data_IF_520440007202
#
_entry.id   IF_520440007202
#
_cell.length_a   1.000
_cell.length_b   1.000
_cell.length_c   1.000
_cell.angle_alpha   90.00
_cell.angle_beta   90.00
_cell.angle_gamma   90.00
#
_symmetry.space_group_name_H-M   'P 1'
#
loop_
_entity.id
_entity.type
_entity.pdbx_description
1 polymer ?
#
# COMPACT_ATOMS: atom_id res chain seq x y z
N UNK A 1 4.47 12.07 46.41
CA UNK A 1 5.34 13.22 46.06
C UNK A 1 6.96 12.00 45.91
N UNK A 2 7.17 11.84 44.66
CA UNK A 2 7.96 11.76 43.46
C UNK A 2 8.36 12.02 41.94
N UNK A 3 9.06 13.10 41.85
CA UNK A 3 8.90 13.43 40.21
C UNK A 3 10.57 13.01 40.35
N UNK A 4 10.75 11.97 38.92
CA UNK A 4 11.67 11.87 38.68
C UNK A 4 11.75 12.71 37.28
N UNK A 5 12.90 13.29 37.32
CA UNK A 5 13.43 13.88 35.69
C UNK A 5 14.21 13.36 35.37
N UNK A 6 13.98 12.68 34.23
CA UNK A 6 14.84 12.11 33.16
C UNK A 6 15.73 12.71 32.15
N UNK A 7 16.76 13.47 32.63
CA UNK A 7 17.89 14.05 31.04
C UNK A 7 18.14 13.40 30.04
N UNK A 8 17.31 14.58 29.17
CA UNK A 8 17.78 14.32 27.67
C UNK A 8 18.88 15.13 27.21
N UNK A 9 19.64 13.94 26.72
CA UNK A 9 21.56 14.22 26.23
C UNK A 9 21.33 14.19 24.50
N UNK A 10 21.21 15.55 23.92
CA UNK A 10 21.63 16.06 22.77
C UNK A 10 22.88 15.69 22.15
N UNK A 11 23.02 14.69 21.35
CA UNK A 11 24.22 14.63 21.00
C UNK A 11 24.14 14.81 19.09
N UNK A 12 24.66 16.21 19.26
CA UNK A 12 25.06 16.73 17.84
C UNK A 12 26.31 15.99 17.26
N UNK A 13 25.93 15.79 16.02
CA UNK A 13 26.76 15.07 15.34
C UNK A 13 26.92 15.62 13.52
N UNK A 14 28.04 16.18 13.52
CA UNK A 14 28.40 17.29 12.41
C UNK A 14 29.57 16.40 11.71
N UNK A 15 29.34 16.15 10.55
CA UNK A 15 29.99 15.41 10.20
C UNK A 15 30.04 16.25 8.59
N UNK A 16 30.78 16.54 7.92
CA UNK A 16 31.15 17.79 6.73
C UNK A 16 32.48 17.20 6.43
N UNK A 17 32.73 16.44 4.97
CA UNK A 17 34.07 16.17 4.44
C UNK A 17 33.18 16.20 2.29
N UNK A 18 33.81 17.04 1.73
CA UNK A 18 34.52 17.14 0.60
C UNK A 18 34.05 15.98 -0.21
N UNK A 19 33.49 16.26 -1.90
CA UNK A 19 34.20 17.39 -2.57
C UNK A 19 34.84 16.76 -3.75
N UNK A 20 34.36 16.26 -4.90
CA UNK A 20 34.97 16.18 -5.86
C UNK A 20 34.70 16.94 -7.38
N UNK A 21 35.53 18.07 -7.71
CA UNK A 21 35.11 18.15 -9.40
C UNK A 21 35.76 17.77 -9.63
N UNK A 22 35.63 17.33 -11.24
CA UNK A 22 36.72 17.02 -12.25
C UNK A 22 36.10 17.52 -13.23
N UNK A 23 36.40 18.59 -14.35
CA UNK A 23 36.16 19.19 -15.58
C UNK A 23 37.39 18.47 -16.16
N UNK A 24 36.82 18.42 -17.52
CA UNK A 24 37.50 17.81 -18.76
C UNK A 24 37.23 18.45 -19.88
N UNK A 25 37.68 19.79 -20.45
CA UNK A 25 37.22 20.29 -21.85
C UNK A 25 38.25 19.98 -22.81
N UNK A 26 37.46 19.62 -23.68
CA UNK A 26 38.19 18.95 -24.86
C UNK A 26 37.38 18.94 -26.22
N UNK A 27 36.93 20.27 -27.24
CA UNK A 27 37.69 20.42 -28.31
C UNK A 27 37.57 20.14 -29.56
N UNK A 28 37.28 20.71 -30.72
CA UNK A 28 37.76 20.56 -32.15
C UNK A 28 36.74 20.23 -32.68
N UNK A 29 36.22 21.39 -33.33
CA UNK A 29 35.11 21.27 -34.36
C UNK A 29 36.44 21.16 -35.85
N UNK A 30 35.13 20.16 -36.64
CA UNK A 30 35.69 20.65 -37.82
C UNK A 30 35.17 20.56 -39.17
N UNK A 31 34.65 21.67 -39.78
CA UNK A 31 34.31 22.38 -41.19
C UNK A 31 34.01 21.30 -42.30
N UNK A 32 32.86 21.05 -42.82
CA UNK A 32 32.25 20.64 -44.51
C UNK A 32 33.57 20.63 -45.05
N UNK A 33 33.33 19.61 -45.56
CA UNK A 33 32.83 19.07 -47.35
C UNK A 33 32.47 17.83 -48.11
N UNK A 34 31.57 17.42 -48.82
CA UNK A 34 31.26 16.72 -48.77
C UNK A 34 31.67 15.61 -50.40
N UNK A 35 31.94 14.54 -50.19
CA UNK A 35 32.50 14.13 -51.92
C UNK A 35 30.69 13.17 -52.15
N UNK A 36 30.08 13.88 -53.09
CA UNK A 36 29.57 13.01 -54.07
C UNK A 36 30.14 11.98 -55.05
N UNK A 37 29.52 10.91 -54.22
CA UNK A 37 30.26 9.68 -55.76
C UNK A 37 28.60 8.66 -55.20
N UNK A 38 28.09 7.99 -56.66
CA UNK A 38 26.53 7.67 -56.83
C UNK A 38 26.56 6.43 -56.14
N UNK A 39 25.76 6.32 -55.70
CA UNK A 39 25.24 4.75 -54.23
C UNK A 39 23.97 4.31 -55.46
N UNK A 40 24.76 3.16 -55.77
CA UNK A 40 23.01 2.43 -56.85
C UNK A 40 22.16 2.61 -55.72
N UNK A 41 21.13 2.74 -55.88
CA UNK A 41 19.66 2.54 -55.72
C UNK A 41 19.32 0.82 -55.53
N UNK A 42 19.97 -0.05 -54.33
CA UNK A 42 19.82 -1.38 -54.08
C UNK A 42 18.54 -1.26 -53.44
N UNK A 43 17.95 -2.17 -53.59
CA UNK A 43 16.50 -2.31 -52.87
C UNK A 43 17.11 -2.52 -51.64
N UNK A 44 16.30 -2.25 -50.40
CA UNK A 44 17.11 -2.62 -49.02
C UNK A 44 17.04 -4.10 -48.37
N UNK A 45 18.01 -4.80 -48.68
CA UNK A 45 18.37 -5.91 -48.17
C UNK A 45 16.92 -6.58 -46.90
N UNK A 46 16.51 -7.22 -47.08
CA UNK A 46 15.53 -7.80 -45.80
C UNK A 46 16.76 -8.13 -44.96
N UNK A 47 16.80 -8.05 -44.07
CA UNK A 47 17.86 -8.93 -42.65
C UNK A 47 17.22 -9.83 -42.53
N UNK A 48 17.09 -11.16 -42.69
CA UNK A 48 16.68 -12.45 -41.77
C UNK A 48 16.33 -12.06 -40.98
N UNK A 49 14.81 -11.61 -40.11
CA UNK A 49 14.81 -12.16 -39.15
C UNK A 49 14.17 -13.47 -37.90
N UNK A 50 15.28 -13.76 -37.63
CA UNK A 50 15.66 -14.80 -36.50
C UNK A 50 14.52 -14.45 -35.80
N UNK A 51 13.99 -16.00 -35.61
CA UNK A 51 12.98 -16.27 -34.44
C UNK A 51 13.38 -15.38 -33.07
N UNK A 52 13.23 -14.93 -32.44
CA UNK A 52 13.81 -14.55 -31.17
C UNK A 52 13.80 -15.84 -30.30
N UNK A 53 14.12 -16.11 -29.84
CA UNK A 53 14.26 -17.46 -28.54
C UNK A 53 13.80 -16.92 -27.20
N UNK A 54 12.76 -17.74 -27.02
CA UNK A 54 12.15 -16.91 -25.81
C UNK A 54 13.21 -17.76 -24.88
N UNK A 55 13.19 -16.40 -23.62
CA UNK A 55 14.20 -16.21 -22.76
C UNK A 55 13.57 -17.46 -22.01
N UNK A 56 14.09 -18.63 -20.88
CA UNK A 56 13.55 -19.40 -20.19
C UNK A 56 12.63 -18.47 -19.17
N UNK A 57 12.07 -18.76 -18.25
CA UNK A 57 11.06 -18.68 -17.10
C UNK A 57 11.67 -18.54 -15.91
N UNK A 58 12.36 -17.33 -15.31
CA UNK A 58 13.19 -17.57 -14.29
C UNK A 58 12.13 -17.79 -12.90
N UNK A 59 12.02 -18.38 -11.73
CA UNK A 59 11.48 -18.93 -11.32
C UNK A 59 11.94 -17.80 -9.49
N UNK A 60 10.90 -17.23 -9.09
CA UNK A 60 11.60 -15.93 -8.19
C UNK A 60 10.63 -16.56 -7.20
N UNK A 61 11.64 -16.35 -6.00
CA UNK A 61 11.41 -16.87 -4.65
C UNK A 61 10.12 -16.33 -4.26
N UNK A 62 9.23 -16.92 -3.84
CA UNK A 62 7.92 -15.97 -3.01
C UNK A 62 7.66 -16.75 -1.79
N UNK A 63 6.95 -15.55 -0.25
CA UNK A 63 6.61 -16.15 0.55
C UNK A 63 5.06 -15.05 0.90
N UNK A 64 4.11 -16.17 1.69
CA UNK A 64 3.31 -15.96 1.77
C UNK A 64 3.56 -15.60 3.65
N UNK A 65 2.87 -14.00 3.51
CA UNK A 65 2.79 -13.51 5.16
C UNK A 65 1.26 -13.73 5.45
N UNK A 66 1.42 -14.02 6.49
CA UNK A 66 -0.36 -14.59 6.80
C UNK A 66 -0.76 -12.91 7.81
N UNK A 67 -0.27 -11.90 8.43
CA UNK A 67 -0.17 -10.71 9.17
C UNK A 67 1.07 -10.04 8.68
N UNK A 68 0.57 -8.88 7.27
CA UNK A 68 1.76 -7.71 7.00
C UNK A 68 1.93 -7.16 7.75
N UNK A 69 3.59 -6.93 8.43
CA UNK A 69 3.67 -5.79 9.11
C UNK A 69 3.09 -4.46 8.20
N UNK A 70 1.89 -4.05 8.54
CA UNK A 70 1.19 -2.49 8.14
C UNK A 70 0.97 -2.00 9.41
N UNK A 71 0.40 -0.65 9.13
CA UNK A 71 0.54 0.50 9.99
C UNK A 71 -0.65 1.68 8.76
N UNK A 72 -0.34 2.83 10.35
CA UNK A 72 -1.44 3.84 9.30
C UNK A 72 -2.31 4.29 10.33
N UNK A 73 -2.81 5.63 9.81
CA UNK A 73 -3.72 6.39 10.68
C UNK A 73 -5.20 5.71 10.96
N UNK A 74 -5.87 5.47 11.63
CA UNK A 74 -7.82 5.48 11.14
C UNK A 74 -8.36 6.53 11.65
N UNK A 75 -9.10 6.73 9.88
CA UNK A 75 -10.11 7.94 10.35
C UNK A 75 -11.27 7.26 11.03
N UNK A 76 -12.37 8.04 11.85
CA UNK A 76 -13.39 7.72 12.30
C UNK A 76 -14.62 8.61 12.27
N UNK A 77 -15.86 8.35 11.75
CA UNK A 77 -17.10 8.93 11.36
C UNK A 77 -18.32 8.24 11.59
N UNK A 78 -18.56 8.38 12.99
CA UNK A 78 -19.21 7.17 13.53
C UNK A 78 -19.20 6.00 13.38
N UNK A 79 -20.17 4.95 13.08
CA UNK A 79 -20.19 3.80 13.00
C UNK A 79 -18.75 3.41 11.87
N UNK A 80 -18.70 3.95 10.78
CA UNK A 80 -17.95 4.22 9.89
C UNK A 80 -16.13 4.30 10.07
N UNK A 81 -15.16 3.52 9.91
CA UNK A 81 -13.99 4.07 9.97
C UNK A 81 -12.99 3.72 8.87
N UNK A 82 -11.91 4.63 8.45
CA UNK A 82 -11.41 4.19 7.17
C UNK A 82 -9.43 4.09 7.62
N UNK A 83 -8.90 2.92 7.64
CA UNK A 83 -7.45 2.68 7.47
C UNK A 83 -6.80 3.18 6.27
N UNK A 84 -6.27 4.12 6.80
CA UNK A 84 -4.78 4.27 5.89
C UNK A 84 -3.75 2.85 6.04
N UNK A 85 -3.33 2.26 5.17
CA UNK A 85 -2.66 1.20 5.07
C UNK A 85 -1.14 1.38 4.62
N UNK A 86 -0.37 1.74 5.02
CA UNK A 86 1.50 1.28 4.92
C UNK A 86 2.04 0.26 5.35
N UNK A 87 3.24 -0.09 4.32
CA UNK A 87 4.13 -1.46 5.27
C UNK A 87 5.12 -0.92 5.97
N UNK A 88 5.15 -1.71 6.57
CA UNK A 88 5.99 -0.81 8.04
C UNK A 88 7.16 -2.13 8.10
N UNK A 89 7.53 -2.82 7.54
CA UNK A 89 8.81 -4.01 7.06
C UNK A 89 9.97 -3.44 6.62
N UNK A 90 10.81 -3.90 6.30
CA UNK A 90 12.23 -3.10 5.86
C UNK A 90 11.60 -2.01 4.81
N UNK A 91 12.16 -0.71 5.36
CA UNK A 91 11.69 0.97 4.24
C UNK A 91 13.45 1.30 4.06
N UNK A 92 13.19 1.53 2.76
CA UNK A 92 12.26 1.22 1.51
C UNK A 92 12.71 -0.41 1.38
N UNK A 93 11.56 -0.30 0.81
CA UNK A 93 11.39 -2.36 -0.43
C UNK A 93 12.44 -1.70 -1.35
N UNK A 94 12.90 -2.80 -0.94
CA UNK A 94 14.47 -3.72 -1.71
C UNK A 94 14.10 -3.52 -3.19
N UNK A 95 15.08 -2.86 -4.11
CA UNK A 95 15.31 -3.22 -5.75
C UNK A 95 14.76 -4.80 -6.13
N UNK A 96 13.19 -5.19 -6.76
CA UNK A 96 13.23 -6.09 -7.07
C UNK A 96 12.10 -6.82 -6.80
N UNK A 97 12.11 -6.40 -5.12
CA UNK A 97 11.45 -7.09 -4.52
C UNK A 97 9.66 -6.63 -5.16
N UNK A 98 8.81 -7.23 -4.95
CA UNK A 98 7.00 -7.26 -4.95
C UNK A 98 6.25 -7.37 -3.81
N UNK A 99 6.34 -6.18 -3.28
CA UNK A 99 4.63 -7.29 -2.47
C UNK A 99 3.48 -6.93 -2.61
N UNK A 100 2.77 -7.93 -3.09
CA UNK A 100 1.18 -8.31 -3.33
C UNK A 100 -0.07 -8.38 -2.11
N UNK A 101 -0.61 -7.20 -1.74
CA UNK A 101 -2.14 -7.64 -0.94
C UNK A 101 -2.76 -8.40 -1.38
N UNK A 102 -3.38 -9.21 0.09
CA UNK A 102 -3.85 -9.98 -0.16
C UNK A 102 -5.57 -10.33 0.54
N UNK A 103 -6.08 -10.94 0.80
CA UNK A 103 -7.53 -10.93 1.82
C UNK A 103 -7.29 -10.14 2.94
N UNK A 104 -7.75 -9.32 3.65
CA UNK A 104 -8.30 -8.38 4.78
C UNK A 104 -9.03 -9.31 5.31
N UNK A 105 -9.00 -9.67 7.22
CA UNK A 105 -9.98 -10.15 8.18
C UNK A 105 -9.94 -9.06 9.24
N UNK A 106 -10.78 -9.55 10.22
CA UNK A 106 -10.82 -8.87 11.42
C UNK A 106 -10.84 -9.74 12.92
N UNK A 107 -9.73 -9.43 13.64
CA UNK A 107 -9.70 -9.80 14.90
C UNK A 107 -9.98 -8.83 15.93
N UNK A 108 -10.72 -9.22 16.59
CA UNK A 108 -11.63 -10.35 17.04
C UNK A 108 -12.91 -9.89 15.64
N UNK A 109 -13.41 -10.86 15.13
CA UNK A 109 -14.78 -10.60 14.25
C UNK A 109 -16.14 -10.44 14.95
N UNK A 110 -16.74 -9.65 14.19
CA UNK A 110 -18.43 -9.34 14.61
C UNK A 110 -18.73 -8.40 15.09
N UNK A 111 -17.44 -7.57 15.77
CA UNK A 111 -17.69 -6.04 16.38
C UNK A 111 -17.56 -5.18 14.58
N UNK A 112 -17.19 -5.46 13.90
CA UNK A 112 -16.77 -4.42 12.86
C UNK A 112 -16.68 -5.91 11.31
N UNK A 113 -17.46 -5.13 10.16
CA UNK A 113 -17.35 -5.74 8.90
C UNK A 113 -16.21 -4.94 8.33
N UNK A 114 -15.88 -5.43 7.15
CA UNK A 114 -14.94 -4.66 5.93
C UNK A 114 -16.26 -4.03 5.21
N UNK A 115 -16.35 -2.65 5.11
CA UNK A 115 -17.05 -2.06 4.56
C UNK A 115 -16.02 -0.42 3.89
N UNK A 116 -15.98 -1.24 2.09
CA UNK A 116 -15.55 -0.12 1.68
C UNK A 116 -16.10 1.42 1.60
N UNK A 117 -17.07 1.92 1.56
CA UNK A 117 -18.12 2.75 1.58
C UNK A 117 -17.58 3.68 3.00
N UNK A 118 -17.04 3.49 4.52
CA UNK A 118 -16.09 3.62 5.05
C UNK A 118 -14.94 4.94 4.87
N UNK A 119 -14.39 4.52 3.81
CA UNK A 119 -13.41 5.37 3.60
C UNK A 119 -13.76 6.11 2.15
N UNK A 120 -12.95 7.06 1.63
CA UNK A 120 -13.72 8.42 0.42
C UNK A 120 -13.42 7.21 -0.80
N UNK A 121 -14.24 7.55 -1.46
CA UNK A 121 -14.50 6.99 -2.94
C UNK A 121 -12.79 6.69 -3.75
N UNK A 122 -12.05 8.06 -3.40
CA UNK A 122 -10.75 8.28 -4.68
C UNK A 122 -9.98 7.56 -3.51
N UNK A 123 -10.51 7.05 -2.29
CA UNK A 123 -9.35 6.33 -1.84
C UNK A 123 -8.91 4.85 -2.13
N UNK A 124 -7.84 4.49 -3.16
CA UNK A 124 -7.53 3.12 -3.75
C UNK A 124 -7.59 1.73 -2.31
N UNK A 125 -8.88 1.02 -2.67
CA UNK A 125 -8.73 -0.24 -1.62
C UNK A 125 -7.27 -1.21 -1.79
N UNK A 126 -7.55 -2.05 -0.51
CA UNK A 126 -5.69 -2.37 -0.76
C UNK A 126 -6.21 -4.00 -1.36
N UNK A 127 -7.22 -4.34 -1.97
CA UNK A 127 -7.45 -5.42 -2.51
C UNK A 127 -6.39 -5.59 -3.98
N UNK A 128 -5.24 -6.59 -4.10
CA UNK A 128 -4.24 -6.87 -4.89
C UNK A 128 -3.86 -5.90 -5.52
N UNK A 129 -3.36 -4.55 -4.22
CA UNK A 129 -2.49 -3.19 -4.45
C UNK A 129 -0.57 -4.15 -4.40
N UNK A 130 -0.39 -3.83 -5.23
CA UNK A 130 1.43 -4.23 -5.48
C UNK A 130 1.98 -3.42 -5.24
N UNK A 131 3.08 -3.48 -4.09
CA UNK A 131 4.01 -2.49 -3.29
C UNK A 131 5.14 -2.63 -3.89
N UNK A 132 6.16 -1.58 -4.41
CA UNK A 132 7.25 -1.65 -5.16
C UNK A 132 8.16 -0.48 -4.36
N UNK A 133 9.82 -0.41 -4.68
CA UNK A 133 10.55 0.48 -4.61
C UNK A 133 9.77 2.00 -5.19
N UNK A 134 9.78 1.97 -6.69
CA UNK A 134 9.16 3.19 -7.16
C UNK A 134 7.41 3.46 -6.99
N UNK A 135 7.05 2.50 -6.95
CA UNK A 135 5.61 2.49 -6.60
C UNK A 135 5.13 2.10 -5.05
N UNK A 136 5.44 2.64 -4.48
CA UNK A 136 5.18 2.66 -3.10
C UNK A 136 4.45 3.71 -2.73
N UNK A 137 2.70 3.26 -2.60
CA UNK A 137 1.40 4.33 -2.56
C UNK A 137 0.50 3.55 -1.48
N UNK A 138 0.09 4.13 -0.10
CA UNK A 138 -0.75 3.98 0.48
C UNK A 138 -1.96 2.96 -0.40
N UNK A 139 -2.89 2.14 0.55
CA UNK A 139 -4.10 1.36 -0.12
C UNK A 139 -5.25 1.79 1.26
N UNK A 140 -6.16 1.83 1.18
CA UNK A 140 -7.09 2.10 2.41
C UNK A 140 -8.05 0.61 2.73
N UNK A 141 -8.99 0.53 3.73
CA UNK A 141 -9.89 -0.60 4.59
C UNK A 141 -10.67 0.13 4.90
N UNK A 142 -11.83 0.07 4.31
CA UNK A 142 -13.14 0.34 5.19
C UNK A 142 -13.57 -0.20 6.02
N UNK A 143 -14.28 -0.11 7.28
CA UNK A 143 -15.07 -0.98 8.31
C UNK A 143 -16.27 0.15 8.52
N UNK A 144 -17.39 -1.04 9.08
CA UNK A 144 -18.41 -0.41 9.35
C UNK A 144 -18.67 -1.23 10.57
N UNK A 145 -19.16 -1.02 11.72
CA UNK A 145 -18.99 -1.21 13.26
C UNK A 145 -21.22 -1.89 13.23
N UNK A 146 -20.64 -2.64 13.44
CA UNK A 146 -22.30 -3.88 13.35
C UNK A 146 -22.59 -4.33 14.58
N UNK A 147 -21.82 -4.37 15.44
CA UNK A 147 -22.40 -4.81 17.00
C UNK A 147 -21.81 -3.54 18.05
N UNK A 148 -22.40 -3.66 19.35
CA UNK A 148 -21.56 -2.94 20.50
C UNK A 148 -20.37 -3.88 20.57
N UNK A 149 -19.53 -2.56 20.79
CA UNK A 149 -17.83 -3.36 21.13
C UNK A 149 -17.64 -1.86 22.15
N UNK A 150 -16.15 -2.79 22.88
CA UNK A 150 -15.98 -2.16 23.91
C UNK A 150 -14.98 -1.28 23.66
N UNK A 151 -14.04 -0.53 24.18
CA UNK A 151 -12.91 0.74 23.81
C UNK A 151 -11.90 0.02 24.05
N UNK A 152 -11.96 -1.27 24.60
CA UNK A 152 -10.63 -1.54 25.57
C UNK A 152 -10.70 -2.76 24.77
N UNK A 153 -11.20 -3.02 23.71
CA UNK A 153 -11.72 -4.40 22.90
C UNK A 153 -10.99 -4.11 21.61
N UNK A 154 -10.40 -3.61 21.13
CA UNK A 154 -9.83 -3.34 19.77
C UNK A 154 -9.62 -3.91 18.99
N UNK A 155 -10.52 -3.96 17.63
CA UNK A 155 -10.46 -5.37 16.39
C UNK A 155 -8.86 -4.49 15.74
N UNK A 156 -8.27 -5.76 15.10
CA UNK A 156 -6.86 -5.43 14.55
C UNK A 156 -7.37 -6.12 13.03
N UNK A 157 -6.91 -5.06 11.75
CA UNK A 157 -6.79 -5.37 10.81
C UNK A 157 -5.66 -6.49 10.47
N UNK A 158 -6.24 -8.06 9.80
CA UNK A 158 -5.35 -8.57 9.53
C UNK A 158 -4.80 -8.69 7.79
N UNK A 159 -4.04 -8.51 7.43
CA UNK A 159 -3.67 -8.42 5.66
C UNK A 159 -3.00 -9.16 5.59
N UNK A 160 -3.28 -9.85 4.68
CA UNK A 160 -2.34 -11.56 3.65
C UNK A 160 -1.55 -10.35 2.78
N UNK A 161 -0.16 -11.05 2.84
CA UNK A 161 0.41 -10.35 1.44
C UNK A 161 1.64 -11.41 0.84
N UNK A 162 1.65 -11.41 -0.57
CA UNK A 162 2.44 -12.20 -0.59
C UNK A 162 3.94 -11.38 -1.11
N UNK A 163 5.20 -11.41 -0.65
CA UNK A 163 6.38 -11.08 -1.52
C UNK A 163 6.57 -11.86 -2.62
N UNK A 164 7.27 -11.69 -3.00
CA UNK A 164 8.27 -11.79 -4.35
C UNK A 164 9.70 -11.38 -4.26
N UNK A 165 10.18 -12.19 -4.31
CA UNK A 165 11.90 -11.22 -4.14
C UNK A 165 13.02 -12.00 -5.05
N UNK A 166 14.00 -11.31 -5.23
CA UNK A 166 15.23 -11.56 -6.21
C UNK A 166 15.88 -12.82 -5.44
N UNK A 167 16.07 -12.97 -4.35
CA UNK A 167 16.81 -13.86 -3.48
C UNK A 167 15.92 -14.15 -2.01
N UNK A 168 16.34 -15.49 -1.28
CA UNK A 168 14.95 -15.79 -0.30
C UNK A 168 15.71 -15.48 0.45
N UNK A 169 16.77 -14.79 0.65
CA UNK A 169 17.79 -13.92 2.00
C UNK A 169 16.57 -13.03 1.90
N UNK A 170 16.54 -12.23 0.68
CA UNK A 170 15.77 -11.02 0.75
C UNK A 170 14.34 -11.05 1.64
N UNK A 171 13.77 -12.24 1.22
CA UNK A 171 12.50 -12.27 1.62
C UNK A 171 12.48 -12.97 3.12
N UNK A 172 13.65 -13.31 3.38
CA UNK A 172 13.50 -13.44 5.15
C UNK A 172 13.99 -12.50 5.84
N UNK A 173 14.62 -11.89 5.05
CA UNK A 173 14.26 -10.10 6.18
C UNK A 173 13.62 -9.20 5.66
N UNK A 174 12.65 -9.16 4.71
CA UNK A 174 11.34 -8.67 4.36
C UNK A 174 10.75 -7.64 5.51
N UNK A 175 9.81 -8.38 6.55
CA UNK A 175 9.41 -8.42 7.25
C UNK A 175 10.14 -7.20 8.19
N UNK A 176 11.61 -7.57 8.63
CA UNK A 176 11.97 -6.73 9.77
C UNK A 176 11.89 -7.21 11.48
N UNK A 177 11.96 -6.15 12.09
CA UNK A 177 11.70 -6.02 13.67
C UNK A 177 9.97 -6.30 13.58
N UNK A 178 9.43 -5.51 12.77
CA UNK A 178 7.61 -4.96 12.89
C UNK A 178 7.06 -6.21 12.66
N UNK A 179 6.00 -6.95 13.61
CA UNK A 179 5.49 -8.16 13.74
C UNK A 179 3.77 -8.30 13.27
N UNK A 180 3.86 -7.86 12.53
CA UNK A 180 1.98 -8.22 12.20
C UNK A 180 1.35 -6.53 11.90
N UNK A 181 0.24 -6.24 11.98
CA UNK A 181 -0.30 -5.15 11.93
C UNK A 181 -0.69 -4.43 13.43
N UNK A 182 -0.41 -3.06 12.97
CA UNK A 182 -0.13 -1.92 14.49
C UNK A 182 -1.61 -1.10 13.86
N UNK A 183 -2.80 -2.24 13.16
CA UNK A 183 -3.79 -1.00 12.56
C UNK A 183 -4.55 -1.65 13.64
N UNK A 184 -5.48 -0.93 14.13
CA UNK A 184 -6.76 -0.86 15.31
C UNK A 184 -7.66 -0.03 14.94
N UNK A 185 -8.98 -0.96 14.94
CA UNK A 185 -10.19 0.23 14.65
C UNK A 185 -10.87 0.01 16.87
N UNK A 186 -11.39 1.20 17.19
CA UNK A 186 -12.33 1.03 18.14
C UNK A 186 -13.79 1.14 17.80
N UNK A 187 -14.57 0.73 18.86
CA UNK A 187 -15.79 1.02 18.87
C UNK A 187 -16.56 2.02 19.20
N UNK A 188 -17.56 2.75 18.72
CA UNK A 188 -17.85 4.01 19.44
C UNK A 188 -19.31 3.70 19.56
N UNK A 189 -19.51 3.44 21.21
CA UNK A 189 -20.56 3.17 21.87
C UNK A 189 -21.24 1.91 20.86
N UNK A 190 -22.82 1.95 21.44
CA UNK A 190 -23.77 1.33 20.97
C UNK A 190 -23.83 2.22 19.29
N UNK A 191 -24.45 1.32 18.20
CA UNK A 191 -24.94 1.81 17.17
C UNK A 191 -25.97 1.97 16.81
N UNK A 192 -25.91 3.48 16.76
CA UNK A 192 -27.01 4.51 17.29
C UNK A 192 -28.07 3.84 15.83
N UNK A 193 -29.43 3.26 16.69
CA UNK A 193 -30.14 2.60 15.81
C UNK A 193 -30.79 3.90 14.51
N UNK A 194 -30.76 2.98 13.44
CA UNK A 194 -31.12 4.41 12.28
C UNK A 194 -32.46 4.58 12.42
N UNK A 195 -32.66 5.78 12.17
CA UNK A 195 -34.30 6.20 12.62
C UNK A 195 -34.95 5.72 12.10
N UNK A 196 -36.16 4.69 12.87
CA UNK A 196 -37.31 4.26 12.95
C UNK A 196 -37.79 4.95 11.95
N UNK A 197 -37.87 4.66 10.66
CA UNK A 197 -38.89 5.56 9.52
C UNK A 197 -39.67 4.59 9.41
N UNK A 198 -40.46 5.57 11.27
CA UNK A 198 -42.23 5.42 11.39
C UNK A 198 -42.74 5.78 10.23
N UNK A 199 -43.00 5.38 9.26
CA UNK A 199 -44.03 4.58 8.55
C UNK A 199 -45.76 4.27 9.08
N UNK A 200 -45.79 5.39 9.48
CA UNK A 200 -47.55 5.71 9.79
C UNK A 200 -47.80 5.39 8.88
N UNK A 201 -48.69 4.29 8.63
CA UNK A 201 -49.46 4.01 7.60
C UNK A 201 -50.48 4.43 8.53
N UNK A 202 -51.16 5.41 7.63
CA UNK A 202 -52.60 6.10 8.32
C UNK A 202 -53.39 4.97 7.53
N UNK A 203 -54.11 3.74 9.31
CA UNK A 203 -54.84 2.90 9.02
C UNK A 203 -56.15 3.66 8.47
N UNK A 204 -56.83 3.44 7.40
CA UNK A 204 -58.04 4.40 6.39
C UNK A 204 -58.71 3.21 7.11
N UNK A 205 -59.64 3.81 8.72
CA UNK A 205 -60.86 3.30 8.90
C UNK A 205 -61.28 3.11 7.61
N UNK A 206 -61.58 2.02 7.25
CA UNK A 206 -63.11 1.64 6.25
C UNK A 206 -64.72 1.44 7.14
N UNK A 207 -65.09 2.96 6.98
CA UNK A 207 -66.14 2.83 7.11
C UNK A 207 -67.28 2.31 6.70
N UNK A 208 -67.39 1.48 6.44
CA UNK A 208 -69.31 0.82 5.67
C UNK A 208 -70.23 1.04 6.36
N UNK A 209 -70.96 1.84 5.47
CA UNK A 209 -72.59 2.62 6.05
C UNK A 209 -73.57 2.01 4.93
N UNK A 210 -74.45 1.87 5.08
CA UNK A 210 -75.48 1.06 4.35
C UNK A 210 -76.44 2.31 3.42
#
# INVERSE_FOLDING_TARGET
>A
MSSGRSALAIGLLVLSVIGCSGNDPGDSGNTLEPPTTGVPTGEPSFEPTEPETPQPPQQKPSIMIANAPIGGNVDADGVYQCAEVNWLGKNPIPAGVSIRTGAAHLEPGGVFELDQSGCRPDNRPCTGVDWQEENFKPCYVGVRQVATGHADEPTTLILQATAICPTQAECNNLIGDQKGSQITFIPNGPPTSPPTSGGGFPSALLTADG
#
